data_IF_768314811367
#
_entry.id   IF_768314811367
#
_cell.length_a   1.000
_cell.length_b   1.000
_cell.length_c   1.000
_cell.angle_alpha   90.00
_cell.angle_beta   90.00
_cell.angle_gamma   90.00
#
_symmetry.space_group_name_H-M   'P 1'
#
loop_
_entity.id
_entity.type
_entity.pdbx_description
1 polymer ?
#
# COMPACT_ATOMS: atom_id res chain seq x y z
N UNK A 1 -22.07 -6.86 -14.61
CA UNK A 1 -21.02 -6.96 -13.41
C UNK A 1 -20.43 -5.55 -14.26
N UNK A 2 -21.30 -4.63 -12.75
CA UNK A 2 -20.62 -3.29 -13.56
C UNK A 2 -18.67 -3.37 -13.02
N UNK A 3 -18.38 -2.41 -13.03
CA UNK A 3 -16.71 -1.82 -13.44
C UNK A 3 -16.77 -2.00 -11.51
N UNK A 4 -17.61 -0.57 -10.99
CA UNK A 4 -17.69 -0.71 -9.36
C UNK A 4 -17.81 -1.85 -8.79
N UNK A 5 -18.58 -2.55 -9.33
CA UNK A 5 -19.18 -4.10 -8.39
C UNK A 5 -17.51 -5.06 -8.80
N UNK A 6 -16.66 -4.99 -9.18
CA UNK A 6 -15.85 -5.79 -9.69
C UNK A 6 -14.58 -5.54 -8.85
N UNK A 7 -14.26 -3.86 -9.11
CA UNK A 7 -13.24 -3.46 -8.29
C UNK A 7 -13.11 -3.16 -6.59
N UNK A 8 -15.07 -3.66 -6.05
CA UNK A 8 -15.61 -3.86 -4.52
C UNK A 8 -14.97 -5.01 -4.31
N UNK A 9 -15.02 -6.32 -5.29
CA UNK A 9 -14.79 -7.65 -5.03
C UNK A 9 -13.30 -7.71 -4.95
N UNK A 10 -12.83 -7.43 -5.42
CA UNK A 10 -11.15 -6.82 -5.59
C UNK A 10 -10.50 -6.57 -4.42
N UNK A 11 -11.28 -5.43 -3.87
CA UNK A 11 -11.03 -4.77 -2.40
C UNK A 11 -10.80 -5.84 -1.26
N UNK A 12 -12.09 -6.51 -1.60
CA UNK A 12 -11.98 -7.35 -0.37
C UNK A 12 -10.81 -8.65 -0.22
N UNK A 13 -10.76 -8.89 -1.23
CA UNK A 13 -9.41 -9.90 -2.21
C UNK A 13 -8.07 -9.55 -1.35
N UNK A 14 -8.00 -8.09 -1.73
CA UNK A 14 -6.88 -7.48 -1.43
C UNK A 14 -6.77 -7.26 0.16
N UNK A 15 -7.85 -6.72 0.78
CA UNK A 15 -8.10 -6.89 2.30
C UNK A 15 -7.76 -7.80 2.65
N UNK A 16 -7.90 -9.21 2.51
CA UNK A 16 -7.64 -10.72 2.70
C UNK A 16 -6.62 -11.10 2.20
N UNK A 17 -5.87 -10.34 1.35
CA UNK A 17 -4.24 -11.25 1.30
C UNK A 17 -3.02 -9.65 1.87
N UNK A 18 -3.60 -8.57 2.33
CA UNK A 18 -2.84 -7.61 3.31
C UNK A 18 -2.88 -8.68 4.69
N UNK A 19 -4.08 -8.83 5.45
CA UNK A 19 -4.32 -9.96 6.60
C UNK A 19 -3.18 -10.99 6.66
N UNK A 20 -3.28 -11.57 5.48
CA UNK A 20 -2.94 -12.83 5.38
C UNK A 20 -0.78 -12.62 5.48
N UNK A 21 -0.89 -11.56 5.58
CA UNK A 21 0.52 -11.09 5.53
C UNK A 21 1.60 -10.94 6.67
N UNK A 22 2.29 -11.78 6.85
CA UNK A 22 3.13 -11.32 8.44
C UNK A 22 3.61 -9.83 8.22
N UNK A 23 3.44 -9.23 9.99
CA UNK A 23 3.45 -7.83 10.15
C UNK A 23 5.25 -7.51 9.67
N UNK A 24 6.02 -7.86 8.96
CA UNK A 24 6.98 -7.61 8.53
C UNK A 24 7.07 -7.20 7.52
N UNK A 25 6.34 -8.31 6.73
CA UNK A 25 5.79 -8.20 4.75
C UNK A 25 4.54 -6.76 4.74
N UNK A 26 3.72 -6.80 5.65
CA UNK A 26 2.82 -5.73 5.69
C UNK A 26 3.42 -4.68 6.10
N UNK A 27 4.50 -4.01 6.75
CA UNK A 27 5.37 -2.50 6.34
C UNK A 27 5.71 -2.82 5.04
N UNK A 28 6.27 -4.02 4.62
CA UNK A 28 7.07 -3.88 3.06
C UNK A 28 5.87 -3.33 2.28
N UNK A 29 4.60 -3.91 2.26
CA UNK A 29 3.31 -3.84 1.16
C UNK A 29 3.25 -1.81 1.65
N UNK A 30 2.87 -1.74 2.68
CA UNK A 30 2.91 0.07 2.96
C UNK A 30 4.17 0.60 2.43
N UNK A 31 5.14 0.51 2.11
CA UNK A 31 6.05 1.06 1.69
C UNK A 31 6.10 1.17 0.07
N UNK A 32 5.38 -0.01 -0.49
CA UNK A 32 5.54 -0.35 -1.74
C UNK A 32 3.70 0.15 -2.47
N UNK A 33 3.25 0.13 -1.51
CA UNK A 33 1.71 1.13 -1.72
C UNK A 33 2.48 2.74 -2.02
N UNK A 34 2.97 3.25 -0.66
CA UNK A 34 2.96 4.44 -1.07
C UNK A 34 3.94 4.76 -1.93
N UNK A 35 5.02 4.28 -2.48
CA UNK A 35 5.86 4.49 -3.46
C UNK A 35 5.22 4.38 -5.27
N UNK A 36 4.60 3.36 -5.23
CA UNK A 36 3.16 3.00 -6.49
C UNK A 36 2.07 4.20 -6.27
N UNK A 37 1.79 4.90 -5.17
CA UNK A 37 0.54 6.08 -5.43
C UNK A 37 1.63 7.01 -5.74
N UNK A 38 2.75 7.45 -5.29
CA UNK A 38 3.89 8.62 -5.79
C UNK A 38 4.09 8.52 -7.41
N UNK A 39 3.97 7.43 -7.83
CA UNK A 39 4.44 6.93 -9.32
C UNK A 39 3.35 7.10 -10.18
N UNK A 40 1.80 6.62 -9.54
CA UNK A 40 0.82 6.71 -10.37
C UNK A 40 0.77 8.03 -10.39
N UNK A 41 0.84 9.59 -9.39
CA UNK A 41 0.71 10.75 -9.51
C UNK A 41 1.12 10.84 -10.67
N UNK A 42 2.19 10.63 -10.96
CA UNK A 42 3.41 11.51 -12.23
C UNK A 42 2.78 11.08 -13.58
N UNK A 43 1.77 10.03 -13.73
CA UNK A 43 1.59 9.49 -14.77
C UNK A 43 0.41 9.91 -15.41
N UNK A 44 -0.17 10.53 -16.53
CA UNK A 44 -0.90 11.18 -17.11
C UNK A 44 -2.00 10.17 -18.03
N UNK A 45 -2.80 9.82 -17.67
CA UNK A 45 -3.99 10.25 -16.41
C UNK A 45 -2.91 9.33 -15.62
N UNK A 46 -3.59 9.22 -14.07
CA UNK A 46 -2.58 8.78 -13.07
C UNK A 46 -3.38 7.22 -13.12
N UNK A 47 -4.62 7.08 -13.24
CA UNK A 47 -5.38 5.75 -13.54
C UNK A 47 -5.08 4.99 -14.70
N UNK A 48 -4.01 5.33 -15.42
CA UNK A 48 -3.62 4.74 -16.75
C UNK A 48 -2.15 3.75 -16.31
N UNK A 49 -1.60 4.50 -14.89
CA UNK A 49 -0.31 3.89 -14.24
C UNK A 49 -0.34 1.76 -14.03
N UNK A 50 0.73 1.18 -14.90
CA UNK A 50 0.94 0.20 -14.85
C UNK A 50 0.64 -0.30 -16.54
N UNK A 51 -0.46 0.45 -17.16
CA UNK A 51 -0.94 0.09 -18.39
C UNK A 51 0.05 -0.23 -19.81
N UNK A 52 0.24 -1.14 -20.17
CA UNK A 52 1.28 -1.71 -21.15
C UNK A 52 0.64 -0.17 -22.61
N UNK A 53 1.88 -0.02 -23.08
CA UNK A 53 1.44 1.45 -24.09
C UNK A 53 0.65 0.48 -25.68
N UNK A 54 0.38 -0.77 -25.72
CA UNK A 54 -0.35 -1.60 -26.79
C UNK A 54 -1.78 -1.58 -26.13
N UNK A 55 -1.96 -1.24 -25.03
CA UNK A 55 -3.51 -1.36 -24.00
C UNK A 55 -4.14 0.18 -24.02
N UNK A 56 -3.43 1.09 -24.16
CA UNK A 56 -4.10 2.39 -24.01
C UNK A 56 -5.35 2.97 -24.58
N UNK A 57 -5.81 2.46 -25.59
CA UNK A 57 -6.81 2.58 -25.83
C UNK A 57 -8.34 2.41 -24.77
N UNK A 58 -7.81 1.47 -23.65
CA UNK A 58 -9.00 1.38 -23.11
C UNK A 58 -9.61 2.58 -22.56
N UNK A 59 -11.06 3.04 -22.17
CA UNK A 59 -10.92 3.50 -21.26
C UNK A 59 -10.88 3.77 -19.49
N UNK A 60 -10.09 2.84 -19.51
CA UNK A 60 -9.41 2.39 -18.44
C UNK A 60 -8.18 1.60 -18.16
N UNK A 61 -6.97 1.82 -17.34
CA UNK A 61 -6.07 1.09 -17.73
C UNK A 61 -6.25 -0.37 -17.18
N UNK A 62 -5.28 -1.08 -17.50
CA UNK A 62 -5.20 -2.69 -17.14
C UNK A 62 -4.36 -2.50 -16.01
N UNK A 63 -3.50 -2.15 -15.77
CA UNK A 63 -2.74 -1.61 -14.09
C UNK A 63 -3.91 -2.81 -12.64
N UNK A 64 -5.05 -2.10 -12.56
CA UNK A 64 -5.95 -3.25 -11.81
C UNK A 64 -6.16 -4.77 -12.21
N UNK A 65 -6.14 -4.96 -13.16
CA UNK A 65 -6.35 -6.78 -13.72
C UNK A 65 -5.35 -7.22 -13.87
N UNK A 66 -3.66 -6.27 -13.92
CA UNK A 66 -2.43 -6.74 -13.83
C UNK A 66 -2.11 -6.89 -12.45
N UNK A 67 -2.73 -5.97 -11.43
CA UNK A 67 -2.26 -5.84 -9.84
C UNK A 67 -3.09 -7.28 -8.96
N UNK A 68 -4.49 -7.15 -9.18
CA UNK A 68 -5.02 -8.35 -9.16
C UNK A 68 -4.68 -9.93 -9.39
N UNK A 69 -3.83 -9.84 -10.57
CA UNK A 69 -3.41 -11.64 -10.54
C UNK A 69 -2.17 -11.71 -10.08
N UNK A 70 -1.71 -10.03 -10.00
CA UNK A 70 -0.33 -10.70 -9.01
C UNK A 70 -0.52 -10.75 -7.96
N UNK A 71 -1.70 -10.35 -7.35
CA UNK A 71 -2.25 -10.81 -5.44
C UNK A 71 -2.32 -12.44 -5.72
N UNK A 72 -2.88 -12.84 -6.61
CA UNK A 72 -3.51 -14.41 -6.08
C UNK A 72 -1.81 -15.30 -6.31
N UNK A 73 -0.62 -14.65 -7.02
CA UNK A 73 0.36 -15.86 -7.13
C UNK A 73 1.11 -16.14 -5.25
N UNK A 74 1.57 -17.12 -6.08
CA UNK A 74 2.13 -17.39 -4.90
C UNK A 74 3.76 -17.17 -4.52
N UNK A 75 4.12 -16.23 -5.52
CA UNK A 75 5.05 -16.01 -4.64
C UNK A 75 5.31 -14.15 -4.17
N UNK A 76 5.26 -14.23 -2.90
CA UNK A 76 5.03 -13.23 -2.01
C UNK A 76 5.57 -11.80 -2.68
N UNK A 77 6.95 -11.67 -3.41
CA UNK A 77 7.59 -10.50 -3.30
C UNK A 77 6.44 -10.04 -4.65
N UNK A 78 5.61 -11.06 -5.44
CA UNK A 78 4.78 -10.81 -6.86
C UNK A 78 3.41 -10.41 -5.98
N UNK A 79 3.21 -10.68 -5.07
CA UNK A 79 1.86 -10.59 -4.00
C UNK A 79 1.86 -8.95 -3.83
N UNK A 80 3.27 -8.53 -2.86
CA UNK A 80 3.23 -7.96 -2.02
C UNK A 80 3.16 -6.23 -3.29
N UNK A 81 4.30 -6.62 -4.56
CA UNK A 81 3.87 -6.06 -5.64
C UNK A 81 2.73 -5.37 -6.63
N UNK A 82 1.87 -6.64 -6.23
CA UNK A 82 0.66 -6.70 -6.95
C UNK A 82 -0.51 -5.61 -6.07
N UNK A 83 -0.09 -5.82 -4.97
CA UNK A 83 -1.12 -4.98 -3.85
C UNK A 83 -1.09 -3.69 -4.21
N UNK A 84 0.17 -3.05 -3.88
CA UNK A 84 0.68 -1.80 -4.03
C UNK A 84 0.51 -0.93 -5.57
N UNK A 85 0.30 -1.92 -6.47
CA UNK A 85 -0.22 -1.48 -8.37
C UNK A 85 -1.53 -1.31 -8.38
N UNK A 86 -2.59 -2.23 -7.70
CA UNK A 86 -3.90 -2.26 -7.60
C UNK A 86 -4.20 -1.10 -6.94
N UNK A 87 -3.76 -0.84 -5.67
CA UNK A 87 -4.22 0.59 -4.43
C UNK A 87 -3.40 1.81 -5.45
N UNK A 88 -2.42 1.83 -5.90
CA UNK A 88 -2.63 2.81 -6.54
C UNK A 88 -3.31 3.48 -7.61
N UNK A 89 -3.44 2.18 -8.63
CA UNK A 89 -4.51 2.60 -9.69
C UNK A 89 -5.66 3.15 -9.19
N UNK A 90 -6.20 2.03 -8.56
CA UNK A 90 -7.61 2.25 -8.44
C UNK A 90 -8.10 3.65 -6.75
N UNK A 91 -7.00 3.94 -6.27
CA UNK A 91 -7.16 5.23 -5.54
C UNK A 91 -7.42 6.16 -6.50
N UNK A 92 -6.44 6.31 -7.84
CA UNK A 92 -6.76 7.58 -8.52
C UNK A 92 -7.96 7.56 -9.41
N UNK A 93 -8.50 5.96 -9.86
CA UNK A 93 -9.11 5.76 -10.82
C UNK A 93 -10.93 6.37 -10.08
N UNK A 94 -11.07 5.95 -8.63
CA UNK A 94 -12.17 5.76 -7.91
C UNK A 94 -12.12 7.58 -7.53
N UNK A 95 -11.01 8.04 -7.70
CA UNK A 95 -11.07 9.92 -7.17
C UNK A 95 -11.83 10.23 -8.17
N UNK A 96 -11.61 10.06 -9.44
CA UNK A 96 -11.89 11.34 -10.77
C UNK A 96 -13.74 10.01 -11.16
N UNK A 97 -13.82 9.28 -10.54
CA UNK A 97 -15.04 8.59 -11.29
C UNK A 97 -16.36 9.03 -10.92
N UNK A 98 -17.41 9.69 -11.89
CA UNK A 98 -18.61 10.10 -11.40
C UNK A 98 -19.60 8.73 -11.67
N UNK A 99 -19.42 7.12 -11.16
CA UNK A 99 -19.96 5.56 -11.33
C UNK A 99 -20.61 5.80 -9.76
N UNK A 100 -22.26 5.41 -10.13
CA UNK A 100 -22.93 5.36 -9.21
C UNK A 100 -22.04 4.32 -7.59
N UNK A 101 -21.37 4.39 -6.52
CA UNK A 101 -20.70 3.75 -5.59
C UNK A 101 -19.24 3.77 -5.76
N UNK A 102 -18.86 4.84 -6.51
CA UNK A 102 -17.77 5.50 -6.80
C UNK A 102 -16.96 5.67 -5.53
N UNK A 103 -17.88 6.69 -5.15
CA UNK A 103 -17.60 7.53 -4.09
C UNK A 103 -17.20 6.13 -2.52
N UNK A 104 -17.92 5.73 -2.54
CA UNK A 104 -17.77 4.71 -1.14
C UNK A 104 -16.63 4.04 -1.08
N UNK A 105 -16.23 3.10 -2.43
CA UNK A 105 -15.50 2.46 -2.73
C UNK A 105 -14.37 3.34 -2.43
N UNK A 106 -14.28 4.51 -2.93
CA UNK A 106 -12.90 5.21 -2.66
C UNK A 106 -12.78 5.68 -1.49
N UNK A 107 -13.76 5.67 -0.37
CA UNK A 107 -13.40 5.80 0.91
C UNK A 107 -13.18 4.49 1.17
N UNK A 108 -13.25 3.56 1.17
CA UNK A 108 -12.71 1.89 1.48
C UNK A 108 -11.00 2.40 0.77
N UNK A 109 -10.96 2.35 -0.27
CA UNK A 109 -9.88 1.99 -0.65
C UNK A 109 -8.84 3.79 0.12
N UNK A 110 -9.47 4.53 0.09
CA UNK A 110 -8.42 5.52 1.38
C UNK A 110 -8.39 5.12 2.45
N UNK A 111 -9.56 4.16 3.49
CA UNK A 111 -8.98 3.83 4.66
C UNK A 111 -7.83 2.77 4.50
N UNK A 112 -8.03 1.86 3.60
CA UNK A 112 -6.88 0.56 3.67
C UNK A 112 -5.28 1.12 3.09
N UNK A 113 -5.49 2.43 2.58
CA UNK A 113 -4.01 3.20 2.46
C UNK A 113 -3.44 3.78 3.18
N UNK A 114 -4.31 4.59 4.46
CA UNK A 114 -3.99 4.94 5.15
C UNK A 114 -3.70 4.13 6.48
N UNK A 115 -4.58 2.71 7.07
CA UNK A 115 -4.08 1.87 7.64
C UNK A 115 -2.67 1.04 7.20
N UNK A 116 -2.53 1.46 6.14
CA UNK A 116 -1.09 0.53 5.50
C UNK A 116 0.56 1.98 6.08
N UNK A 117 0.08 2.92 5.82
CA UNK A 117 0.35 4.26 6.31
C UNK A 117 0.67 4.50 7.94
N UNK A 118 0.00 4.08 8.27
CA UNK A 118 -0.07 3.69 10.14
C UNK A 118 0.93 2.92 9.96
N UNK A 119 0.79 1.54 9.85
CA UNK A 119 2.18 1.13 9.86
C UNK A 119 3.67 0.99 9.76
N UNK A 120 3.48 2.26 9.05
CA UNK A 120 4.72 2.79 8.74
C UNK A 120 5.45 3.85 9.48
N UNK A 121 4.80 4.75 10.31
CA UNK A 121 5.12 5.80 11.05
C UNK A 121 4.72 4.74 12.21
N UNK A 122 4.16 3.62 13.18
CA UNK A 122 4.42 2.51 13.95
C UNK A 122 5.74 2.39 13.99
N UNK A 123 6.30 2.07 13.02
CA UNK A 123 7.67 1.59 12.74
C UNK A 123 8.84 2.21 13.12
N UNK A 124 8.52 3.57 12.89
CA UNK A 124 9.47 4.89 12.58
C UNK A 124 9.59 5.47 14.10
N UNK A 125 8.26 5.04 14.86
CA UNK A 125 7.72 5.52 16.58
C UNK A 125 8.60 4.73 17.19
N UNK A 126 8.59 3.34 16.41
CA UNK A 126 9.04 2.02 18.11
C UNK A 126 10.55 1.82 17.39
N UNK A 127 11.48 2.30 16.40
CA UNK A 127 12.69 2.52 16.11
C UNK A 127 13.46 3.72 16.99
N UNK A 128 12.62 4.72 17.18
CA UNK A 128 13.46 6.02 17.51
C UNK A 128 13.44 5.48 19.06
N UNK A 129 12.25 4.87 20.22
CA UNK A 129 12.13 4.54 21.12
C UNK A 129 13.22 3.78 21.73
N UNK A 130 13.29 2.42 20.88
CA UNK A 130 14.37 1.33 21.11
C UNK A 130 15.88 2.25 21.01
N UNK A 131 16.14 3.09 20.30
CA UNK A 131 17.32 3.79 20.11
C UNK A 131 17.85 4.62 21.07
N UNK A 132 16.38 5.30 21.59
CA UNK A 132 16.48 6.62 23.05
C UNK A 132 16.68 5.75 24.33
N UNK A 133 15.86 4.42 24.38
CA UNK A 133 15.93 3.57 25.60
C UNK A 133 18.04 2.71 25.82
N UNK A 134 18.03 2.71 24.26
CA UNK A 134 19.88 2.47 24.54
C UNK A 134 20.65 3.27 24.68
N UNK A 135 20.26 4.40 24.48
CA UNK A 135 21.35 5.40 25.15
C UNK A 135 21.07 5.83 26.77
N UNK A 136 19.63 5.82 27.12
CA UNK A 136 19.51 5.93 28.46
C UNK A 136 20.71 4.48 29.45
N UNK A 137 20.38 3.79 28.15
CA UNK A 137 21.16 2.37 29.25
C UNK A 137 22.39 2.79 29.03
N UNK A 138 23.04 3.26 28.02
CA UNK A 138 24.97 3.29 28.01
C UNK A 138 25.03 4.41 29.13
N UNK A 139 24.46 5.68 28.91
CA UNK A 139 24.51 6.74 30.47
C UNK A 139 24.48 6.30 31.67
N UNK A 140 23.66 5.49 32.03
CA UNK A 140 23.45 4.38 33.42
C UNK A 140 24.80 3.46 33.59
N UNK A 141 25.03 2.88 32.41
CA UNK A 141 26.41 1.92 32.86
C UNK A 141 27.46 2.54 33.27
N UNK A 142 28.11 3.85 32.13
CA UNK A 142 28.89 4.49 32.02
C UNK A 142 29.06 5.56 33.70
N UNK A 143 27.97 6.02 34.16
CA UNK A 143 28.33 6.63 35.30
C UNK A 143 28.29 5.61 36.83
N UNK A 144 28.19 4.73 36.61
CA UNK A 144 28.29 3.71 37.27
C UNK A 144 29.73 3.18 37.45
N UNK A 145 30.76 3.14 36.35
CA UNK A 145 32.31 2.74 36.88
C UNK A 145 33.59 4.01 36.17
N UNK A 146 32.62 5.21 37.20
CA UNK A 146 33.11 6.26 37.15
C UNK A 146 33.90 6.72 38.80
N UNK A 147 32.95 6.10 39.79
CA UNK A 147 32.96 6.16 41.21
C UNK A 147 33.60 4.92 41.92
N UNK A 148 34.28 4.08 41.01
CA UNK A 148 35.22 3.28 41.33
C UNK A 148 36.68 3.48 41.85
#
# INVERSE_FOLDING_TARGET
MTRIMKLGRQLREIEQAIFALPAPLERQVASITSRELDLAARCDPPWMYGTPPEQETAAWGTGADIGITRVRSDNPQVRMRGIGLWLAVIYHETQTSDAPGASELHRQVMRVVRQLKERLGDSDAAAIQANADEADAAESSTASAAVA
#
